data_IF_037371668187
#
_entry.id   IF_037371668187
#
_cell.length_a   1.000
_cell.length_b   1.000
_cell.length_c   1.000
_cell.angle_alpha   90.00
_cell.angle_beta   90.00
_cell.angle_gamma   90.00
#
_symmetry.space_group_name_H-M   'P 1'
#
loop_
_entity.id
_entity.type
_entity.pdbx_description
1 polymer ?
#
# COMPACT_ATOMS: atom_id res chain seq x y z
N UNK A 1 -24.08 3.97 1.17
CA UNK A 1 -22.97 3.78 0.82
C UNK A 1 -21.84 4.52 1.03
N UNK A 2 -21.89 6.01 0.74
CA UNK A 2 -20.79 6.50 0.49
C UNK A 2 -20.72 7.18 2.19
N UNK A 3 -21.32 7.16 3.16
CA UNK A 3 -21.82 7.60 4.75
C UNK A 3 -20.81 6.40 5.20
N UNK A 4 -21.27 5.07 5.05
CA UNK A 4 -20.74 3.72 5.09
C UNK A 4 -19.42 3.76 5.24
N UNK A 5 -19.00 4.40 3.68
CA UNK A 5 -17.43 4.41 2.95
C UNK A 5 -16.73 5.37 4.12
N UNK A 6 -17.38 6.50 4.46
CA UNK A 6 -16.97 7.81 5.31
C UNK A 6 -17.01 7.86 6.52
N UNK A 7 -17.63 6.69 7.14
CA UNK A 7 -17.88 6.32 8.64
C UNK A 7 -16.20 5.14 8.69
N UNK A 8 -16.30 4.14 7.98
CA UNK A 8 -15.05 3.40 7.91
C UNK A 8 -13.52 4.01 7.57
N UNK A 9 -14.17 4.90 6.45
CA UNK A 9 -12.52 5.87 6.63
C UNK A 9 -11.93 6.31 7.82
N UNK A 10 -13.34 7.35 8.42
CA UNK A 10 -12.71 7.99 9.62
C UNK A 10 -12.40 7.13 10.69
N UNK A 11 -13.50 6.30 11.48
CA UNK A 11 -13.30 5.22 12.35
C UNK A 11 -12.75 3.88 12.46
N UNK A 12 -12.63 3.09 11.35
CA UNK A 12 -12.15 2.09 11.75
C UNK A 12 -10.73 1.81 10.91
N UNK A 13 -10.86 3.19 10.10
CA UNK A 13 -8.71 2.76 9.29
C UNK A 13 -7.72 2.86 10.46
N UNK A 14 -8.09 3.15 11.50
CA UNK A 14 -7.00 3.05 12.68
C UNK A 14 -7.41 2.27 13.22
N UNK A 15 -7.49 0.67 12.62
CA UNK A 15 -7.60 -0.77 13.45
C UNK A 15 -6.24 -0.56 14.22
N UNK A 16 -5.73 -0.03 13.99
CA UNK A 16 -4.01 -0.15 15.62
C UNK A 16 -4.42 0.51 16.66
N UNK A 17 -5.17 1.80 16.62
CA UNK A 17 -6.02 2.44 17.55
C UNK A 17 -7.30 1.88 18.41
N UNK A 18 -8.16 0.78 17.29
CA UNK A 18 -9.08 0.10 18.14
C UNK A 18 -8.61 -1.04 18.83
N UNK A 19 -7.33 -1.20 18.24
CA UNK A 19 -6.76 -2.59 19.14
C UNK A 19 -5.98 -1.97 20.41
N UNK A 20 -4.88 -1.62 20.40
CA UNK A 20 -4.11 -1.02 21.26
C UNK A 20 -2.76 -0.27 20.61
N UNK A 21 -2.86 1.20 20.54
CA UNK A 21 -2.12 1.97 19.88
C UNK A 21 -0.44 1.62 19.49
N UNK A 22 0.01 0.78 20.83
CA UNK A 22 1.28 0.81 21.19
C UNK A 22 1.53 -1.00 20.26
N UNK A 23 0.38 -1.72 20.26
CA UNK A 23 1.14 -3.00 19.84
C UNK A 23 0.34 -2.84 18.12
N UNK A 24 1.08 -3.82 17.30
CA UNK A 24 0.49 -3.95 15.87
C UNK A 24 -0.88 -5.25 16.14
N UNK A 25 -0.82 -6.02 14.72
CA UNK A 25 -2.20 -6.44 14.71
C UNK A 25 -1.85 -8.02 15.40
N UNK A 26 -0.19 -8.24 15.62
CA UNK A 26 0.07 -9.74 15.90
C UNK A 26 0.45 -9.60 17.56
N UNK A 27 -0.07 -8.46 18.09
CA UNK A 27 0.30 -8.22 19.71
C UNK A 27 2.27 -7.46 20.03
N UNK A 28 2.65 -7.59 18.87
CA UNK A 28 4.17 -6.90 18.94
C UNK A 28 3.74 -5.44 19.45
N UNK A 29 5.14 -4.75 19.46
CA UNK A 29 5.38 -3.40 19.64
C UNK A 29 5.20 -2.90 18.28
N UNK A 30 3.87 -1.74 17.94
CA UNK A 30 4.01 -0.89 16.76
C UNK A 30 4.92 -0.20 16.61
N UNK A 31 5.63 -0.49 15.28
CA UNK A 31 6.78 0.71 14.77
C UNK A 31 6.17 1.37 14.18
N UNK A 32 6.63 2.82 13.93
CA UNK A 32 6.30 3.82 12.76
C UNK A 32 7.22 2.97 11.48
N UNK A 33 6.56 3.35 10.39
CA UNK A 33 7.01 2.77 8.83
C UNK A 33 6.86 4.41 8.03
N UNK A 34 7.70 4.36 7.49
CA UNK A 34 7.91 5.33 6.44
C UNK A 34 7.39 4.67 5.28
N UNK A 35 7.49 3.54 4.61
CA UNK A 35 7.21 2.60 3.89
C UNK A 35 5.84 1.80 4.20
N UNK A 36 4.90 1.42 3.55
CA UNK A 36 3.70 0.99 3.05
C UNK A 36 4.21 -0.68 2.79
N UNK A 37 4.44 -1.58 3.15
CA UNK A 37 4.80 -2.53 3.03
C UNK A 37 3.71 -3.02 1.57
N UNK A 38 2.28 -3.16 1.75
CA UNK A 38 1.01 -3.33 1.16
C UNK A 38 1.15 -4.01 -0.44
N UNK A 39 1.73 -2.61 -1.22
CA UNK A 39 2.16 -2.46 -2.77
C UNK A 39 2.96 -3.64 -3.29
N UNK A 40 3.77 -4.25 -1.84
CA UNK A 40 4.94 -4.98 -2.57
C UNK A 40 4.61 -6.28 -2.01
N UNK A 41 3.33 -6.74 -1.56
CA UNK A 41 3.13 -7.71 -1.50
C UNK A 41 1.85 -8.41 -1.62
N UNK A 42 0.97 -8.27 -2.16
CA UNK A 42 -0.83 -8.73 -2.72
C UNK A 42 -0.93 -7.61 -3.35
N UNK A 43 -2.19 -8.31 -3.77
CA UNK A 43 -2.63 -7.09 -4.77
C UNK A 43 -4.41 -7.52 -4.03
N UNK A 44 -5.35 -6.75 -4.41
CA UNK A 44 -6.77 -7.59 -3.82
C UNK A 44 -7.32 -6.93 -4.94
N UNK A 45 -8.27 -8.40 -5.13
CA UNK A 45 -9.16 -8.67 -6.52
C UNK A 45 -10.44 -8.05 -5.80
N UNK A 46 -11.42 -7.00 -6.79
CA UNK A 46 -12.68 -6.34 -5.67
C UNK A 46 -13.39 -7.44 -6.78
N UNK A 47 -14.58 -7.22 -6.10
CA UNK A 47 -15.90 -7.86 -7.22
C UNK A 47 -16.17 -7.44 -8.20
N UNK A 48 -15.77 -6.09 -8.66
CA UNK A 48 -16.22 -5.49 -9.92
C UNK A 48 -14.92 -5.97 -10.59
N UNK A 49 -14.19 -6.57 -10.30
CA UNK A 49 -12.84 -6.84 -11.46
C UNK A 49 -11.87 -5.95 -10.69
N UNK A 50 -12.13 -4.65 -10.28
CA UNK A 50 -11.17 -3.75 -9.89
C UNK A 50 -10.04 -4.22 -8.75
N UNK A 51 -8.34 -3.67 -9.25
CA UNK A 51 -7.27 -4.55 -8.79
C UNK A 51 -6.88 -3.20 -7.57
N UNK A 52 -6.98 -3.37 -6.48
CA UNK A 52 -6.22 -2.44 -5.22
C UNK A 52 -5.01 -3.09 -4.86
N UNK A 53 -4.66 -2.34 -4.30
CA UNK A 53 -3.29 -2.69 -3.79
C UNK A 53 -3.48 -3.41 -1.72
N UNK A 54 -4.54 -2.15 -1.17
CA UNK A 54 -4.42 -2.44 0.20
C UNK A 54 -5.98 -3.26 0.30
N UNK A 55 -6.34 -3.75 1.50
CA UNK A 55 -7.36 -4.78 1.70
C UNK A 55 -7.94 -3.86 2.67
N UNK A 56 -7.42 -2.74 3.33
CA UNK A 56 -8.04 -1.44 4.22
C UNK A 56 -9.02 -0.16 3.16
N UNK A 57 -8.49 -0.48 2.02
CA UNK A 57 -8.98 0.47 0.71
C UNK A 57 -10.18 0.48 0.55
N UNK A 58 -11.48 0.33 1.02
CA UNK A 58 -12.75 0.00 0.56
C UNK A 58 -13.03 1.26 -0.16
N UNK A 59 -12.95 2.40 -0.39
CA UNK A 59 -13.52 3.51 -1.33
C UNK A 59 -12.37 3.28 -2.73
N UNK A 60 -11.68 2.61 -3.01
CA UNK A 60 -11.05 2.45 -4.40
C UNK A 60 -9.75 3.01 -4.66
N UNK A 61 -9.39 3.98 -3.94
CA UNK A 61 -8.13 5.00 -4.31
C UNK A 61 -6.94 5.19 -4.53
N UNK A 62 -7.15 3.37 -3.78
CA UNK A 62 -5.86 2.32 -4.64
C UNK A 62 -5.76 1.47 -5.97
N UNK A 63 -6.44 1.84 -6.86
CA UNK A 63 -6.87 0.91 -7.80
C UNK A 63 -5.45 1.42 -8.69
N UNK A 64 -5.11 -0.49 -9.49
CA UNK A 64 -3.97 -0.42 -10.45
C UNK A 64 -3.75 -0.98 -11.97
N UNK A 65 -5.26 -1.50 -11.76
CA UNK A 65 -5.76 -2.25 -12.96
C UNK A 65 -7.27 -2.92 -12.76
N UNK A 66 -7.81 -3.57 -13.94
CA UNK A 66 -9.27 -4.57 -13.85
C UNK A 66 -9.11 -5.96 -14.51
N UNK A 67 -9.06 -6.96 -13.46
CA UNK A 67 -9.21 -8.11 -13.92
C UNK A 67 -9.89 -8.88 -15.45
N UNK A 68 -11.05 -7.69 -15.76
CA UNK A 68 -11.74 -8.33 -16.91
C UNK A 68 -10.84 -7.50 -17.88
N UNK A 69 -10.04 -7.18 -18.08
CA UNK A 69 -9.07 -6.15 -18.93
C UNK A 69 -7.64 -6.70 -19.22
N UNK A 70 -7.36 -6.92 -18.32
CA UNK A 70 -5.81 -7.52 -18.55
C UNK A 70 -5.35 -8.67 -17.10
N UNK A 71 -4.61 -9.72 -17.56
CA UNK A 71 -4.40 -10.45 -16.51
C UNK A 71 -3.65 -10.00 -15.64
N UNK A 72 -3.52 -10.59 -13.79
CA UNK A 72 -3.37 -10.32 -12.64
C UNK A 72 -1.55 -10.00 -12.92
N UNK A 73 -1.00 -10.74 -13.83
CA UNK A 73 0.28 -11.13 -13.74
C UNK A 73 1.02 -9.70 -14.08
N UNK A 74 -0.03 -9.44 -15.56
CA UNK A 74 0.56 -7.87 -16.03
C UNK A 74 0.13 -6.63 -15.23
N UNK A 75 -1.35 -6.67 -14.82
CA UNK A 75 -0.83 -5.57 -13.13
C UNK A 75 -0.02 -5.55 -12.57
N UNK A 76 0.19 -6.63 -11.78
CA UNK A 76 1.70 -6.78 -11.24
C UNK A 76 2.65 -6.25 -11.20
N UNK A 77 3.30 -6.59 -12.92
CA UNK A 77 4.12 -5.76 -12.85
C UNK A 77 4.24 -4.50 -14.08
N UNK A 78 2.93 -3.87 -13.23
CA UNK A 78 2.45 -3.00 -14.51
C UNK A 78 2.75 -1.61 -13.81
N UNK A 79 3.09 -0.35 -14.94
CA UNK A 79 3.57 1.07 -14.53
C UNK A 79 2.59 1.59 -13.52
N UNK A 80 1.04 1.17 -13.28
CA UNK A 80 0.20 1.61 -11.78
C UNK A 80 1.00 1.74 -10.79
N UNK A 81 0.94 -0.06 -10.45
CA UNK A 81 1.47 -0.42 -9.26
C UNK A 81 2.97 -0.21 -9.19
N UNK A 82 3.92 -0.19 -9.81
CA UNK A 82 5.00 0.66 -10.18
C UNK A 82 5.49 1.96 -9.56
N UNK A 83 4.38 2.57 -10.33
CA UNK A 83 4.70 4.19 -9.54
C UNK A 83 3.92 4.27 -8.29
N UNK A 84 3.42 3.39 -8.30
CA UNK A 84 2.59 3.43 -6.52
C UNK A 84 3.96 2.83 -5.46
N UNK A 85 4.19 1.76 -5.91
CA UNK A 85 5.55 0.96 -5.35
C UNK A 85 6.83 2.39 -4.81
N UNK A 86 7.30 3.44 -6.13
CA UNK A 86 8.17 4.27 -5.94
C UNK A 86 8.02 5.36 -5.04
N UNK A 87 6.44 5.74 -5.03
CA UNK A 87 6.22 6.91 -4.47
C UNK A 87 5.68 6.34 -2.74
N UNK A 88 5.85 5.28 -2.47
CA UNK A 88 6.06 4.69 -1.36
C UNK A 88 7.87 4.40 -0.66
N UNK A 89 8.46 4.45 -1.80
CA UNK A 89 10.07 4.53 -1.53
C UNK A 89 10.27 5.87 -1.20
N UNK A 90 9.82 6.76 -1.93
CA UNK A 90 10.49 8.13 -2.12
C UNK A 90 9.94 8.98 -0.79
N UNK A 91 9.12 8.32 0.07
CA UNK A 91 8.13 8.78 0.86
C UNK A 91 6.77 9.61 0.67
N UNK A 92 6.71 9.58 -0.28
CA UNK A 92 5.59 10.31 -0.90
C UNK A 92 4.05 9.52 -1.12
N UNK A 93 3.90 8.52 -0.14
CA UNK A 93 2.65 8.20 -0.30
C UNK A 93 1.23 8.88 0.23
N UNK A 94 1.30 10.24 0.75
CA UNK A 94 0.78 11.37 0.61
C UNK A 94 0.13 11.38 -0.41
N UNK A 95 0.93 11.91 -1.74
CA UNK A 95 -0.11 11.77 -3.27
C UNK A 95 -1.17 10.46 -3.26
N UNK A 96 -1.26 9.65 -2.93
CA UNK A 96 -2.68 9.12 -2.54
C UNK A 96 -3.39 9.06 -1.38
N UNK A 97 -4.69 9.76 -1.84
CA UNK A 97 -5.50 10.18 -0.44
C UNK A 97 -5.69 9.18 0.87
N UNK A 98 -6.23 7.70 -0.53
CA UNK A 98 -6.26 6.49 0.74
C UNK A 98 -4.96 6.29 1.65
N UNK A 99 -3.76 6.73 1.03
CA UNK A 99 -2.57 6.81 2.10
C UNK A 99 -2.45 7.74 2.97
N UNK A 100 -3.00 9.03 2.63
CA UNK A 100 -2.39 10.11 3.22
C UNK A 100 -2.26 10.36 5.15
N UNK A 101 -3.29 9.93 5.25
CA UNK A 101 -3.68 10.00 6.88
C UNK A 101 -3.65 8.61 7.00
N UNK A 102 -3.02 7.35 6.80
CA UNK A 102 -3.67 5.70 7.14
C UNK A 102 -2.76 4.95 7.70
N UNK A 103 -2.95 4.89 8.88
CA UNK A 103 -2.26 4.19 10.61
C UNK A 103 -2.00 3.06 10.04
N UNK A 104 -2.26 1.98 9.04
CA UNK A 104 -2.17 0.92 8.82
C UNK A 104 -1.23 -0.05 8.88
N UNK A 105 0.13 0.83 8.37
CA UNK A 105 1.61 0.08 7.88
C UNK A 105 2.27 0.02 9.42
N UNK A 106 1.70 0.55 10.12
CA UNK A 106 2.22 0.43 11.64
C UNK A 106 1.82 -0.81 12.63
N UNK A 107 0.44 -1.24 11.83
CA UNK A 107 0.07 -2.72 12.05
C UNK A 107 0.63 -3.95 11.70
N UNK A 108 1.00 -3.40 10.86
CA UNK A 108 1.91 -4.48 10.24
C UNK A 108 2.98 -5.43 10.21
N UNK A 109 3.29 -6.55 10.59
CA UNK A 109 4.81 -7.37 11.56
C UNK A 109 5.89 -7.10 11.01
N UNK A 110 6.56 -7.01 12.23
CA UNK A 110 8.40 -6.31 12.33
C UNK A 110 9.11 -6.98 10.94
N UNK A 111 8.12 -8.60 10.43
CA UNK A 111 9.13 -8.93 8.84
C UNK A 111 8.39 -8.35 7.27
N UNK A 112 7.81 -7.28 7.58
CA UNK A 112 6.73 -6.40 6.85
C UNK A 112 7.81 -4.58 6.56
N UNK A 113 8.90 -5.03 7.51
CA UNK A 113 8.98 -3.32 7.49
C UNK A 113 9.82 -3.36 6.41
N UNK A 114 10.08 -2.30 5.64
CA UNK A 114 10.71 -2.27 4.64
C UNK A 114 11.90 -0.70 4.68
N UNK A 115 11.51 -0.27 5.52
CA UNK A 115 12.46 1.27 5.82
C UNK A 115 13.87 1.16 5.74
N UNK A 116 14.77 -0.05 5.55
CA UNK A 116 15.90 -0.65 6.01
C UNK A 116 16.72 -0.99 4.33
N UNK A 117 15.10 -1.52 3.62
CA UNK A 117 15.32 -1.49 2.71
C UNK A 117 15.54 -0.87 1.34
N UNK A 118 14.92 0.38 1.73
CA UNK A 118 14.86 1.57 0.84
C UNK A 118 15.82 1.74 -0.26
N UNK A 119 17.06 2.14 -0.19
CA UNK A 119 17.61 1.92 -1.11
C UNK A 119 18.11 0.92 -2.01
N UNK A 120 17.90 -0.51 -1.49
CA UNK A 120 17.90 -1.28 -2.46
C UNK A 120 16.91 -1.23 -3.39
N UNK A 121 15.52 -1.45 -2.91
CA UNK A 121 14.40 -1.34 -3.75
C UNK A 121 13.93 -0.63 -4.27
N UNK A 122 14.85 0.82 -4.16
CA UNK A 122 14.61 1.99 -5.35
C UNK A 122 15.50 1.88 -6.54
N UNK A 123 16.85 1.02 -6.01
CA UNK A 123 17.38 0.43 -7.21
C UNK A 123 16.80 -0.43 -8.18
N UNK A 124 16.56 -1.07 -7.81
CA UNK A 124 15.81 -2.60 -8.00
C UNK A 124 14.42 -1.70 -9.08
N UNK A 125 13.73 -0.95 -8.90
CA UNK A 125 12.00 0.00 -9.50
C UNK A 125 12.69 0.88 -10.82
N UNK A 126 13.98 1.60 -9.92
CA UNK A 126 14.44 2.54 -11.00
C UNK A 126 16.22 2.57 -11.14
N UNK A 127 15.89 0.48 -12.19
CA UNK A 127 17.46 0.87 -12.52
C UNK A 127 17.54 2.37 -13.38
N UNK A 128 19.10 2.44 -13.25
CA UNK A 128 20.00 3.39 -13.66
C UNK A 128 19.44 3.59 -15.23
N UNK A 129 19.09 4.88 -15.83
CA UNK A 129 18.53 5.08 -16.63
C UNK A 129 19.59 4.14 -17.97
N UNK A 130 19.62 3.18 -18.75
CA UNK A 130 20.52 2.11 -19.09
C UNK A 130 21.07 3.46 -20.38
N UNK A 131 22.51 3.47 -19.72
CA UNK A 131 23.44 4.08 -20.00
C UNK A 131 22.74 4.65 -21.71
N UNK A 132 22.07 5.41 -22.10
CA UNK A 132 21.96 6.08 -23.48
C UNK A 132 22.59 5.47 -24.31
N UNK A 133 23.39 4.59 -24.78
CA UNK A 133 24.72 4.73 -25.88
C UNK A 133 24.17 4.94 -26.63
#
# INVERSE_FOLDING_TARGET
IDSLVKWYESEVRDISGMLKPELNLYGQKAQPRRVCAEPFMKLVVNFNGAVSVCCVDWSLGTVVGDVSREPLRDIWLGEPLRTMRLAQLRGCREDYEACRNCQYPKSLPAVANLDAEVGRLLAAYEPAAAAAG
#
